data_IF_167532211100
#
_entry.id   IF_167532211100
#
_cell.length_a   1.000
_cell.length_b   1.000
_cell.length_c   1.000
_cell.angle_alpha   90.00
_cell.angle_beta   90.00
_cell.angle_gamma   90.00
#
_symmetry.space_group_name_H-M   'P 1'
#
loop_
_entity.id
_entity.type
_entity.pdbx_description
1 polymer ?
#
# COMPACT_ATOMS: atom_id res chain seq x y z
N UNK A 1 -5.09 3.92 6.00
CA UNK A 1 -5.51 2.27 5.78
C UNK A 1 -4.99 1.52 6.82
N UNK A 2 -5.83 0.84 7.51
CA UNK A 2 -4.57 -0.27 8.23
C UNK A 2 -5.31 -1.06 8.36
N UNK A 3 -5.13 -2.63 9.04
CA UNK A 3 -5.65 -3.73 9.23
C UNK A 3 -5.35 -4.39 10.28
N UNK A 4 -7.11 -4.36 11.22
CA UNK A 4 -7.31 -4.79 12.32
C UNK A 4 -7.08 -6.27 12.59
N UNK A 5 -6.01 -6.61 13.30
CA UNK A 5 -5.39 -8.22 13.35
C UNK A 5 -6.29 -8.89 14.43
N UNK A 6 -7.29 -8.38 15.44
CA UNK A 6 -7.50 -9.21 16.53
C UNK A 6 -9.09 -9.62 15.44
N UNK A 7 -10.13 -8.36 15.22
CA UNK A 7 -10.88 -8.37 14.20
C UNK A 7 -11.06 -9.29 12.86
N UNK A 8 -9.85 -9.01 12.61
CA UNK A 8 -9.47 -9.71 11.02
C UNK A 8 -9.84 -9.40 10.01
N UNK A 9 -9.66 -7.46 10.15
CA UNK A 9 -11.07 -6.79 8.92
C UNK A 9 -9.75 -5.54 8.31
N UNK A 10 -9.92 -5.31 7.25
CA UNK A 10 -9.54 -4.06 7.32
C UNK A 10 -10.30 -2.51 8.01
N UNK A 11 -9.36 -1.94 8.48
CA UNK A 11 -9.81 -0.44 8.96
C UNK A 11 -9.63 0.85 8.34
N UNK A 12 -10.40 1.94 7.84
CA UNK A 12 -10.30 3.11 6.70
C UNK A 12 -10.51 3.69 8.48
N UNK A 13 -8.74 4.22 8.99
CA UNK A 13 -8.69 5.36 10.14
C UNK A 13 -9.42 6.54 9.37
N UNK A 14 -10.32 7.40 9.85
CA UNK A 14 -10.81 8.65 9.33
C UNK A 14 -11.31 9.65 10.51
N UNK A 15 -11.16 10.92 10.43
CA UNK A 15 -11.91 12.10 11.41
C UNK A 15 -13.42 11.78 11.85
N UNK A 16 -14.20 11.16 10.26
CA UNK A 16 -15.34 11.42 10.52
C UNK A 16 -16.12 9.98 11.82
N UNK A 17 -15.01 8.88 11.68
CA UNK A 17 -15.54 7.60 12.92
C UNK A 17 -14.78 7.58 14.06
N UNK A 18 -12.90 8.00 13.72
CA UNK A 18 -12.09 7.66 15.26
C UNK A 18 -11.69 9.07 15.41
N UNK A 19 -12.48 10.29 15.94
CA UNK A 19 -12.32 11.19 16.37
C UNK A 19 -11.66 10.91 17.40
N UNK A 20 -11.33 9.94 18.26
CA UNK A 20 -10.65 10.05 19.64
C UNK A 20 -9.32 8.85 18.98
N UNK A 21 -8.81 9.00 18.43
CA UNK A 21 -7.41 8.41 17.98
C UNK A 21 -6.62 9.92 17.11
N UNK A 22 -5.22 9.51 18.06
CA UNK A 22 -4.68 10.37 17.38
C UNK A 22 -3.72 10.50 16.20
N UNK A 23 -3.75 11.18 15.38
CA UNK A 23 -3.31 11.40 13.58
C UNK A 23 -1.75 10.70 13.67
N UNK A 24 -1.19 10.96 14.82
CA UNK A 24 0.07 10.23 15.02
C UNK A 24 0.18 8.59 15.43
N UNK A 25 -1.12 8.53 16.14
CA UNK A 25 -1.44 6.96 15.93
C UNK A 25 -1.52 6.25 15.10
N UNK A 26 -2.92 7.30 14.04
CA UNK A 26 -3.23 6.67 12.95
C UNK A 26 -2.14 6.63 11.67
N UNK A 27 -0.81 7.49 12.01
CA UNK A 27 0.32 7.49 10.99
C UNK A 27 1.10 6.06 11.13
N UNK A 28 1.49 5.86 12.55
CA UNK A 28 1.79 5.04 12.62
C UNK A 28 1.06 3.44 12.52
N UNK A 29 0.09 3.03 13.34
CA UNK A 29 -0.35 1.81 12.61
C UNK A 29 -0.82 1.84 11.07
N UNK A 30 -0.59 3.23 9.78
CA UNK A 30 -0.91 2.25 8.59
C UNK A 30 0.52 2.08 7.97
N UNK A 31 1.67 2.41 8.71
CA UNK A 31 3.16 2.00 8.34
C UNK A 31 3.64 0.81 9.28
N UNK A 32 2.84 0.78 9.89
CA UNK A 32 3.30 -0.94 10.30
C UNK A 32 3.32 -1.68 9.95
N UNK A 33 4.07 -2.12 8.88
CA UNK A 33 4.55 -2.76 7.84
C UNK A 33 4.92 -4.24 8.58
N UNK A 34 4.10 -5.39 8.10
CA UNK A 34 4.09 -6.35 9.14
C UNK A 34 5.99 -7.14 8.60
N UNK A 35 6.81 -8.10 9.31
CA UNK A 35 7.80 -8.04 9.23
C UNK A 35 9.08 -7.40 9.49
N UNK A 36 8.57 -5.69 9.18
CA UNK A 36 9.26 -4.21 9.89
C UNK A 36 9.61 -3.85 10.98
N UNK A 37 7.99 -3.86 10.98
CA UNK A 37 7.82 -3.19 12.38
C UNK A 37 6.65 -3.94 13.49
N UNK A 38 6.13 -3.89 14.62
CA UNK A 38 5.48 -4.14 15.38
C UNK A 38 4.34 -4.09 15.07
N UNK A 39 3.00 -4.48 15.59
CA UNK A 39 1.05 -3.99 15.97
C UNK A 39 1.68 -2.69 16.53
N UNK A 40 1.06 -2.03 16.03
CA UNK A 40 0.41 -0.35 16.55
C UNK A 40 -1.04 -0.69 17.24
N UNK A 41 -1.12 -0.92 19.02
CA UNK A 41 -2.53 -0.20 19.74
C UNK A 41 -2.52 1.35 19.47
N UNK A 42 -4.04 1.28 19.26
CA UNK A 42 -4.67 2.59 18.94
C UNK A 42 -5.39 2.89 20.38
N UNK A 43 -6.04 4.61 20.56
CA UNK A 43 -6.68 4.58 21.83
C UNK A 43 -7.56 3.94 22.13
N UNK A 44 -8.30 3.91 20.96
CA UNK A 44 -9.37 2.33 21.62
C UNK A 44 -9.19 0.71 21.53
N UNK A 45 -8.10 1.17 21.81
CA UNK A 45 -7.89 -0.50 22.22
C UNK A 45 -7.47 -1.64 21.34
N UNK A 46 -7.72 -1.38 19.82
CA UNK A 46 -7.54 -1.60 18.46
C UNK A 46 -5.96 -2.12 18.18
N UNK A 47 -5.75 -3.08 17.81
CA UNK A 47 -4.51 -3.56 17.33
C UNK A 47 -4.20 -3.37 16.03
N UNK A 48 -3.10 -2.86 15.05
CA UNK A 48 -3.46 -2.36 14.39
C UNK A 48 -1.66 -3.13 13.27
N UNK A 49 -2.28 -3.41 11.61
CA UNK A 49 -0.67 -3.43 11.24
C UNK A 49 -1.27 -2.28 10.13
N UNK A 50 -0.16 -2.55 9.12
CA UNK A 50 -0.25 -1.45 7.61
C UNK A 50 -1.51 -2.04 6.43
N UNK A 51 -1.84 -1.28 6.29
CA UNK A 51 -3.25 -1.51 5.49
C UNK A 51 -3.06 -1.95 4.35
N UNK A 52 -1.64 -1.74 4.00
CA UNK A 52 -1.07 -2.49 2.38
C UNK A 52 -1.47 -3.97 2.31
N UNK A 53 -1.29 -4.66 3.52
CA UNK A 53 -1.91 -6.43 3.09
C UNK A 53 -3.10 -6.34 2.29
N UNK A 54 -4.48 -5.25 2.48
CA UNK A 54 -5.65 -5.18 2.12
C UNK A 54 -6.23 -4.35 1.23
N UNK A 55 -5.22 -2.96 0.71
CA UNK A 55 -4.95 -2.18 -0.33
C UNK A 55 -3.85 -1.25 -0.10
N UNK A 56 -2.36 -1.89 -0.96
CA UNK A 56 -1.23 -1.37 -0.83
C UNK A 56 -1.73 0.24 -2.06
N UNK A 57 -2.64 0.43 -2.91
CA UNK A 57 -2.88 1.45 -3.37
C UNK A 57 -4.02 1.84 -2.73
N UNK A 58 -4.56 2.23 -2.24
CA UNK A 58 -6.02 3.06 -1.36
C UNK A 58 -6.66 3.90 -2.04
N UNK A 59 -6.75 4.19 -3.43
CA UNK A 59 -6.79 4.99 -4.29
C UNK A 59 -8.40 4.72 -4.05
N UNK A 60 -9.12 3.62 -4.44
CA UNK A 60 -10.70 3.47 -4.62
C UNK A 60 -11.28 3.62 -3.06
N UNK A 61 -10.42 2.90 -2.22
CA UNK A 61 -10.80 2.95 -0.85
C UNK A 61 -11.06 4.59 -0.43
N UNK A 62 -10.13 5.28 -0.97
CA UNK A 62 -10.42 6.86 -0.90
C UNK A 62 -11.29 7.34 -1.37
N UNK A 63 -11.50 7.17 -2.85
CA UNK A 63 -12.71 7.31 -3.42
C UNK A 63 -14.04 6.94 -2.78
N UNK A 64 -14.38 5.92 -2.47
CA UNK A 64 -15.82 5.37 -1.14
C UNK A 64 -15.54 6.19 -0.39
N UNK A 65 -14.84 6.55 0.25
CA UNK A 65 -14.64 7.22 1.50
C UNK A 65 -15.36 9.08 1.37
N UNK A 66 -14.39 9.36 -0.15
CA UNK A 66 -15.08 11.01 -0.37
C UNK A 66 -16.04 10.82 -1.18
N UNK A 67 -16.64 9.81 -1.41
CA UNK A 67 -18.27 9.23 -1.75
C UNK A 67 -19.33 9.65 -0.55
N UNK A 68 -18.69 8.99 -0.03
CA UNK A 68 -19.82 8.92 1.74
C UNK A 68 -19.64 10.33 2.47
N UNK A 69 -18.93 11.23 2.40
CA UNK A 69 -18.61 12.37 3.09
C UNK A 69 -18.51 13.33 2.57
N UNK A 70 -18.65 13.52 1.72
CA UNK A 70 -18.37 14.88 0.32
C UNK A 70 -20.08 14.67 -0.14
N UNK A 71 -21.00 15.83 -0.09
CA UNK A 71 -22.11 16.77 -1.46
C UNK A 71 -21.55 16.70 -2.32
N UNK A 72 -20.77 16.16 -3.29
CA UNK A 72 -20.07 16.08 -4.64
C UNK A 72 -20.55 15.08 -5.33
N UNK A 73 -20.64 15.35 -6.62
CA UNK A 73 -20.77 14.54 -7.81
C UNK A 73 -19.56 14.16 -8.76
N UNK A 74 -18.56 15.09 -8.47
CA UNK A 74 -17.50 15.28 -8.86
C UNK A 74 -16.53 15.12 -8.23
N UNK A 75 -15.19 14.01 -8.28
CA UNK A 75 -14.51 13.73 -7.12
C UNK A 75 -13.50 13.39 -8.39
N UNK A 76 -12.32 14.06 -8.12
CA UNK A 76 -11.06 13.56 -8.91
C UNK A 76 -10.54 12.84 -8.15
N UNK A 77 -9.45 12.30 -8.35
CA UNK A 77 -8.33 11.23 -7.63
C UNK A 77 -6.91 11.37 -8.29
N UNK A 78 -6.09 11.63 -7.53
CA UNK A 78 -4.69 11.63 -7.60
C UNK A 78 -4.03 10.97 -7.00
N UNK A 79 -3.35 9.72 -7.89
CA UNK A 79 -2.12 8.35 -7.33
C UNK A 79 -0.71 8.67 -7.41
N UNK A 80 -0.19 8.35 -6.10
CA UNK A 80 1.36 8.73 -6.73
C UNK A 80 1.42 7.58 -5.64
N UNK A 81 1.98 6.60 -6.92
CA UNK A 81 3.02 4.94 -6.51
C UNK A 81 4.88 5.30 -5.98
N UNK A 82 5.01 4.25 -5.44
CA UNK A 82 6.69 4.19 -4.53
C UNK A 82 7.15 3.37 -5.74
N UNK A 83 7.21 3.11 -7.11
CA UNK A 83 7.85 2.38 -7.99
C UNK A 83 7.10 1.16 -8.41
N UNK A 84 7.28 0.69 -9.41
CA UNK A 84 6.37 -0.77 -10.26
C UNK A 84 7.90 -1.45 -10.15
N UNK A 85 7.79 -2.74 -9.26
CA UNK A 85 8.77 -3.96 -9.62
C UNK A 85 8.76 -4.56 -10.87
N UNK A 86 9.94 -4.75 -11.26
CA UNK A 86 10.14 -4.76 -12.52
C UNK A 86 10.63 -6.50 -13.10
N UNK A 87 10.54 -6.85 -11.56
CA UNK A 87 11.62 -8.65 -11.87
C UNK A 87 10.46 -9.47 -11.84
N UNK A 88 9.87 -9.83 -13.42
CA UNK A 88 9.22 -11.40 -13.35
C UNK A 88 9.63 -12.79 -12.52
N UNK A 89 9.05 -13.24 -12.07
CA UNK A 89 9.22 -14.48 -11.45
C UNK A 89 9.09 -15.45 -12.22
N UNK A 90 10.16 -16.96 -12.54
CA UNK A 90 9.75 -17.79 -13.40
C UNK A 90 8.71 -18.67 -13.36
N UNK A 91 7.51 -18.83 -14.17
CA UNK A 91 6.66 -20.26 -13.65
C UNK A 91 7.29 -21.01 -13.75
N UNK A 92 8.19 -21.87 -14.42
CA UNK A 92 8.95 -22.62 -14.69
C UNK A 92 9.57 -23.28 -12.82
N UNK A 93 10.62 -22.36 -12.73
CA UNK A 93 11.36 -22.01 -11.24
C UNK A 93 9.98 -22.16 -10.25
N UNK A 94 8.88 -21.76 -10.40
CA UNK A 94 8.15 -21.55 -9.35
C UNK A 94 7.02 -22.75 -8.88
N UNK A 95 6.74 -23.71 -9.78
CA UNK A 95 6.07 -24.60 -10.36
C UNK A 95 7.07 -26.13 -9.12
N UNK A 96 7.72 -25.33 -8.77
CA UNK A 96 8.45 -26.95 -7.97
C UNK A 96 9.00 -26.08 -6.36
N UNK A 97 8.09 -24.51 -6.11
CA UNK A 97 8.37 -24.34 -4.82
C UNK A 97 7.05 -24.41 -3.80
N UNK A 98 7.89 -24.84 -2.90
CA UNK A 98 7.39 -24.95 -1.76
C UNK A 98 6.73 -23.86 -0.77
N UNK A 99 6.75 -23.87 0.71
CA UNK A 99 6.48 -22.72 0.55
C UNK A 99 7.44 -21.96 1.41
N UNK A 100 8.31 -22.39 1.84
CA UNK A 100 9.50 -21.88 1.95
C UNK A 100 10.51 -21.21 0.78
N UNK A 101 10.33 -21.93 -0.08
CA UNK A 101 10.67 -21.41 -1.45
C UNK A 101 9.88 -20.19 -2.27
N UNK A 102 8.14 -20.13 -2.13
CA UNK A 102 7.65 -18.93 -1.75
C UNK A 102 7.84 -17.88 -1.16
N UNK A 103 8.36 -18.33 -0.23
CA UNK A 103 8.41 -16.99 1.48
C UNK A 103 9.90 -16.54 0.97
N UNK A 104 10.66 -17.16 0.32
CA UNK A 104 12.31 -16.94 -0.26
C UNK A 104 12.25 -15.83 -1.86
N UNK A 105 11.33 -16.14 -2.09
CA UNK A 105 11.20 -15.12 -3.53
C UNK A 105 9.51 -14.18 -3.47
N UNK A 106 9.84 -13.68 -2.80
CA UNK A 106 9.00 -12.70 -2.51
C UNK A 106 7.63 -12.38 -2.75
N UNK A 107 6.87 -13.75 -2.24
CA UNK A 107 5.13 -14.15 -1.99
C UNK A 107 5.12 -12.30 -1.55
N UNK A 108 5.45 -12.13 -0.53
CA UNK A 108 4.75 -10.59 -0.16
C UNK A 108 4.60 -9.57 -0.97
N UNK A 109 5.78 -9.03 -1.76
CA UNK A 109 5.80 -8.35 -2.66
C UNK A 109 4.53 -8.80 -3.73
N UNK A 110 4.46 -9.85 -4.68
CA UNK A 110 3.17 -10.25 -5.01
C UNK A 110 1.87 -9.70 -4.55
N UNK A 111 1.68 -10.34 -3.18
CA UNK A 111 1.00 -9.81 -2.50
C UNK A 111 0.43 -8.39 -2.43
N UNK A 112 1.69 -7.51 -2.52
CA UNK A 112 1.22 -5.77 -1.99
C UNK A 112 1.03 -5.43 -3.30
N UNK A 113 1.45 -6.57 -4.44
CA UNK A 113 1.40 -5.42 -5.99
C UNK A 113 0.06 -5.23 -6.38
N UNK A 114 -0.73 -5.28 -5.53
CA UNK A 114 -2.15 -4.72 -6.25
C UNK A 114 -2.98 -3.68 -7.08
N UNK A 115 -2.39 -4.57 -8.60
CA UNK A 115 -2.97 -3.13 -9.18
C UNK A 115 -4.55 -3.44 -9.59
N UNK A 116 -5.32 -4.27 -9.11
CA UNK A 116 -6.44 -3.85 -9.25
C UNK A 116 -7.99 -2.84 -9.12
N UNK A 117 -7.10 -2.22 -7.81
CA UNK A 117 -7.93 -1.12 -7.47
C UNK A 117 -7.49 0.00 -8.15
N UNK A 118 -6.25 0.25 -9.00
CA UNK A 118 -6.19 1.35 -10.05
C UNK A 118 -6.80 0.96 -10.66
N UNK A 119 -6.64 -0.20 -11.84
CA UNK A 119 -7.52 -0.72 -12.82
C UNK A 119 -9.23 -0.28 -12.51
N UNK A 120 -9.47 -0.39 -11.85
CA UNK A 120 -11.36 -0.66 -11.01
C UNK A 120 -11.32 0.79 -10.81
N UNK A 121 -10.41 1.47 -10.45
CA UNK A 121 -10.86 3.01 -10.19
C UNK A 121 -11.14 4.08 -11.46
N UNK A 122 -9.72 3.13 -12.69
CA UNK A 122 -9.80 3.95 -14.23
C UNK A 122 -10.84 4.05 -14.80
N UNK A 123 -11.47 2.31 -14.80
CA UNK A 123 -12.21 2.30 -15.29
C UNK A 123 -13.44 3.00 -14.91
N UNK A 124 -13.59 3.10 -13.66
CA UNK A 124 -15.03 3.88 -13.02
C UNK A 124 -14.88 5.12 -13.46
N UNK A 125 -14.13 6.30 -13.21
CA UNK A 125 -14.19 7.44 -13.07
C UNK A 125 -13.22 8.36 -14.09
N UNK A 126 -12.70 7.70 -15.18
CA UNK A 126 -11.75 7.36 -16.46
C UNK A 126 -10.82 8.67 -16.44
N UNK A 127 -10.85 9.94 -16.84
CA UNK A 127 -10.43 11.06 -17.07
C UNK A 127 -10.41 11.96 -15.53
N UNK A 128 -10.56 11.56 -14.74
CA UNK A 128 -10.80 12.44 -13.20
C UNK A 128 -10.04 10.95 -12.55
N UNK A 129 -9.48 10.43 -13.35
CA UNK A 129 -8.49 9.66 -12.05
C UNK A 129 -6.98 10.19 -12.86
N UNK A 130 -5.82 10.43 -12.09
CA UNK A 130 -4.72 10.60 -12.49
C UNK A 130 -3.41 9.41 -11.25
N UNK A 131 -2.88 8.56 -12.09
CA UNK A 131 -2.23 7.96 -11.08
C UNK A 131 -0.56 8.43 -12.18
N UNK A 132 0.20 8.65 -11.14
CA UNK A 132 2.06 8.66 -11.39
C UNK A 132 2.40 7.78 -10.65
N UNK A 133 3.09 6.81 -11.56
CA UNK A 133 4.15 5.50 -11.03
C UNK A 133 5.46 5.30 -12.02
N UNK A 134 6.53 4.98 -11.52
CA UNK A 134 7.43 4.86 -12.51
C UNK A 134 8.10 3.31 -11.98
N UNK A 135 8.99 2.74 -13.27
CA UNK A 135 9.48 1.67 -13.59
C UNK A 135 10.63 1.70 -12.18
N UNK A 136 10.70 0.83 -11.49
CA UNK A 136 12.47 1.25 -10.37
C UNK A 136 13.20 0.01 -11.01
N UNK A 137 13.72 0.74 -11.69
CA UNK A 137 14.59 -0.09 -12.35
C UNK A 137 16.18 0.02 -10.94
N UNK A 138 17.25 -0.92 -11.07
CA UNK A 138 18.35 -0.75 -10.11
C UNK A 138 17.99 -0.52 -8.73
N UNK A 139 16.74 -0.27 -8.17
CA UNK A 139 16.04 -0.02 -6.52
C UNK A 139 16.37 -1.39 -6.17
N UNK A 140 17.00 -1.21 -4.67
CA UNK A 140 17.11 -2.30 -4.18
C UNK A 140 15.34 -2.26 -3.22
N UNK A 141 14.53 -3.15 -3.36
CA UNK A 141 13.29 -3.51 -2.50
C UNK A 141 12.89 -3.83 -1.13
N UNK A 142 13.98 -3.82 -0.32
CA UNK A 142 14.09 -4.18 0.91
C UNK A 142 13.77 -2.56 1.66
N UNK A 143 12.75 -2.49 2.20
CA UNK A 143 12.76 -1.36 2.82
C UNK A 143 13.33 -0.72 3.87
N UNK A 144 14.31 -1.34 4.22
CA UNK A 144 15.64 -1.11 4.93
C UNK A 144 16.63 -0.94 4.47
N UNK A 145 16.96 -0.89 2.99
CA UNK A 145 18.09 -0.42 2.64
C UNK A 145 18.38 1.16 2.27
N UNK A 146 18.86 1.62 3.26
CA UNK A 146 19.29 3.19 3.07
C UNK A 146 20.34 3.20 2.80
N UNK A 147 20.98 2.56 2.22
CA UNK A 147 22.25 2.66 1.22
C UNK A 147 22.20 3.76 0.45
N UNK A 148 23.90 4.65 0.85
CA UNK A 148 23.97 6.10 -0.54
C UNK A 148 23.45 5.78 -2.00
N UNK A 149 23.94 4.33 -2.83
CA UNK A 149 23.78 4.11 -3.79
C UNK A 149 21.96 3.79 -3.88
N UNK A 150 21.17 2.86 -3.07
CA UNK A 150 20.01 2.76 -3.11
C UNK A 150 19.10 3.88 -3.27
N UNK A 151 19.54 4.85 -2.32
CA UNK A 151 18.86 6.01 -2.24
C UNK A 151 18.97 7.20 -3.02
N UNK A 152 20.39 7.40 -3.83
CA UNK A 152 20.57 7.89 -5.02
C UNK A 152 19.21 7.75 -6.27
N UNK A 153 19.49 6.39 -6.45
CA UNK A 153 18.24 5.64 -7.36
C UNK A 153 17.10 6.25 -7.39
N UNK A 154 16.96 5.80 -6.05
CA UNK A 154 15.37 6.45 -5.79
C UNK A 154 15.04 8.05 -6.02
N UNK A 155 15.77 8.88 -5.85
CA UNK A 155 16.14 9.86 -6.09
C UNK A 155 16.10 10.13 -7.81
N UNK A 156 16.92 9.70 -8.47
CA UNK A 156 16.44 9.31 -10.13
C UNK A 156 15.75 9.28 -10.59
N UNK A 157 14.86 8.20 -9.74
CA UNK A 157 13.39 7.53 -10.12
C UNK A 157 12.23 8.88 -10.24
N UNK A 158 12.44 9.35 -9.20
CA UNK A 158 11.33 10.62 -8.77
C UNK A 158 11.51 11.94 -9.48
N UNK A 159 12.62 11.83 -10.17
CA UNK A 159 12.79 13.11 -11.73
C UNK A 159 12.78 12.69 -12.57
N UNK A 160 12.65 11.58 -13.02
CA UNK A 160 11.91 11.44 -14.27
C UNK A 160 10.31 10.74 -14.78
#
# INVERSE_FOLDING_TARGET
MSYDVEDRKPRVLSSYNDRNIRVISAINATSAAPLYYPTVQVEDGSWLIDGGVVANNPCLVGYNEARKYFETEKIKVFSVGTGMHVKNLSGEDSSTWGPFGWLANDILGILLESHADHEILNDLIGKDYLRINSAAENINWNLDDYSEKNLENIKKMGLN
#
